data_IF_611060295803
#
_entry.id   IF_611060295803
#
_cell.length_a   1.000
_cell.length_b   1.000
_cell.length_c   1.000
_cell.angle_alpha   90.00
_cell.angle_beta   90.00
_cell.angle_gamma   90.00
#
_symmetry.space_group_name_H-M   'P 1'
#
loop_
_entity.id
_entity.type
_entity.pdbx_description
1 polymer ?
#
# COMPACT_ATOMS: atom_id res chain seq x y z
N UNK A 1 31.12 16.68 -2.02
CA UNK A 1 31.25 18.33 -1.15
C UNK A 1 29.85 18.40 -2.42
N UNK A 2 28.78 19.05 -0.93
CA UNK A 2 27.82 19.25 -1.04
C UNK A 2 27.66 20.56 -1.83
N UNK A 3 26.81 20.71 -2.87
CA UNK A 3 26.72 22.40 -3.62
C UNK A 3 25.89 23.22 -2.58
N UNK A 4 26.66 24.41 -2.34
CA UNK A 4 26.12 25.30 -1.77
C UNK A 4 24.46 25.98 -2.01
N UNK A 5 23.66 25.94 -1.15
CA UNK A 5 22.01 26.44 -1.01
C UNK A 5 22.24 27.89 -2.32
N UNK A 6 21.32 27.50 -3.38
CA UNK A 6 21.36 28.82 -4.54
C UNK A 6 20.53 30.30 -3.76
N UNK A 7 20.10 29.40 -2.58
CA UNK A 7 19.14 30.78 -2.03
C UNK A 7 20.17 31.57 -0.96
N UNK A 8 20.18 32.74 -0.85
CA UNK A 8 21.05 33.53 0.45
C UNK A 8 20.38 33.04 1.86
N UNK A 9 19.48 33.04 2.10
CA UNK A 9 19.24 32.30 3.09
C UNK A 9 18.86 30.72 3.10
N UNK A 10 19.15 29.87 4.35
CA UNK A 10 19.09 28.27 4.32
C UNK A 10 17.90 27.91 3.86
N UNK A 11 17.26 27.44 3.18
CA UNK A 11 16.13 26.81 2.52
C UNK A 11 15.58 25.87 3.65
N UNK A 12 14.32 25.07 3.68
CA UNK A 12 14.34 23.88 4.84
C UNK A 12 15.32 23.05 4.79
N UNK A 13 15.43 22.51 3.21
CA UNK A 13 16.35 21.62 3.05
C UNK A 13 17.42 21.63 3.31
N UNK A 14 17.86 22.76 3.66
CA UNK A 14 19.76 23.16 3.73
C UNK A 14 19.59 23.36 4.96
N UNK A 15 18.48 23.87 5.83
CA UNK A 15 18.78 24.34 7.36
C UNK A 15 19.32 22.83 8.54
N UNK A 16 19.88 23.02 9.47
CA UNK A 16 20.08 22.07 9.88
C UNK A 16 18.83 21.61 10.79
N UNK A 17 18.26 20.46 11.28
CA UNK A 17 16.85 20.24 11.73
C UNK A 17 17.27 20.26 12.91
N UNK A 18 16.03 21.31 13.72
CA UNK A 18 16.05 21.70 15.32
C UNK A 18 15.84 20.13 16.09
N UNK A 19 16.15 20.26 17.80
CA UNK A 19 16.05 19.70 18.48
C UNK A 19 15.30 18.51 17.97
N UNK A 20 13.82 19.57 18.56
CA UNK A 20 12.55 18.98 18.10
C UNK A 20 12.12 18.40 16.86
N UNK A 21 12.92 18.90 15.76
CA UNK A 21 11.89 18.16 14.50
C UNK A 21 13.04 16.86 14.51
N UNK A 22 14.35 16.65 14.98
CA UNK A 22 14.53 15.32 15.43
C UNK A 22 13.91 14.35 15.94
N UNK A 23 13.45 14.98 17.28
CA UNK A 23 12.55 14.39 17.97
C UNK A 23 10.83 14.43 17.57
N UNK A 24 10.58 15.29 16.60
CA UNK A 24 9.08 14.15 16.18
C UNK A 24 9.52 13.53 15.08
N UNK A 25 10.39 13.29 14.36
CA UNK A 25 11.17 12.45 13.70
C UNK A 25 11.47 10.85 14.21
N UNK A 26 11.83 11.44 15.51
CA UNK A 26 12.39 9.24 16.16
C UNK A 26 10.61 9.28 16.83
N UNK A 27 10.00 10.15 17.22
CA UNK A 27 8.66 9.64 17.29
C UNK A 27 7.73 9.21 16.52
N UNK A 28 7.56 9.98 15.07
CA UNK A 28 7.13 9.42 14.01
C UNK A 28 7.58 7.94 13.12
N UNK A 29 8.84 7.55 13.91
CA UNK A 29 9.49 6.58 13.79
C UNK A 29 8.77 5.15 14.11
N UNK A 30 8.93 5.63 15.91
CA UNK A 30 8.32 4.87 16.56
C UNK A 30 6.89 4.43 16.18
N UNK A 31 6.03 5.17 15.83
CA UNK A 31 4.34 5.04 15.55
C UNK A 31 4.86 4.56 13.83
N UNK A 32 5.36 4.73 13.34
CA UNK A 32 5.75 4.06 12.02
C UNK A 32 5.86 2.37 12.10
N UNK A 33 6.42 2.06 13.57
CA UNK A 33 6.31 0.39 13.85
C UNK A 33 5.28 -0.36 14.33
N UNK A 34 4.44 0.34 14.43
CA UNK A 34 3.02 -0.35 14.72
C UNK A 34 2.00 -0.72 13.65
N UNK A 35 2.11 -1.85 12.99
CA UNK A 35 1.56 -2.31 12.01
C UNK A 35 0.24 -2.79 12.27
N UNK A 36 -1.18 -2.03 12.69
CA UNK A 36 -2.46 -2.42 13.02
C UNK A 36 -2.55 -3.31 11.74
N UNK A 37 -2.43 -4.55 11.55
CA UNK A 37 -3.29 -5.33 11.01
C UNK A 37 -4.32 -5.82 11.60
N UNK A 38 -4.99 -5.85 12.50
CA UNK A 38 -5.94 -6.77 13.11
C UNK A 38 -7.26 -6.37 12.65
N UNK A 39 -7.96 -4.80 12.05
CA UNK A 39 -8.76 -4.73 11.32
C UNK A 39 -9.21 -5.95 9.83
N UNK A 40 -7.78 -5.82 9.54
CA UNK A 40 -7.63 -6.87 7.99
C UNK A 40 -7.77 -8.68 8.24
N UNK A 41 -7.21 -8.70 9.67
CA UNK A 41 -7.12 -9.93 9.47
C UNK A 41 -7.97 -10.30 10.71
N UNK A 42 -8.87 -9.85 11.04
CA UNK A 42 -10.18 -10.39 12.16
C UNK A 42 -10.89 -11.76 11.89
N UNK A 43 -11.13 -11.82 10.51
CA UNK A 43 -11.96 -12.86 10.00
C UNK A 43 -11.34 -14.26 9.85
N UNK A 44 -11.56 -15.12 10.15
CA UNK A 44 -11.31 -16.65 10.50
C UNK A 44 -10.58 -16.81 9.26
N UNK A 45 -11.13 -16.47 7.96
CA UNK A 45 -10.76 -16.75 6.56
C UNK A 45 -9.41 -15.80 6.23
N UNK A 46 -8.55 -15.04 6.60
CA UNK A 46 -7.50 -14.45 6.60
C UNK A 46 -6.91 -14.22 8.09
N UNK A 47 -6.15 -15.42 8.13
CA UNK A 47 -5.00 -15.50 9.16
C UNK A 47 -3.76 -15.17 8.75
N UNK A 48 -3.18 -14.54 9.43
CA UNK A 48 -1.33 -13.86 8.80
C UNK A 48 -0.62 -14.69 8.47
N UNK A 49 -1.11 -16.20 8.60
CA UNK A 49 -0.60 -17.52 7.51
C UNK A 49 -0.55 -17.77 6.21
N UNK A 50 -2.64 -17.52 6.27
CA UNK A 50 -3.18 -17.93 5.28
C UNK A 50 -2.74 -16.78 4.26
N UNK A 51 -2.48 -15.29 4.79
CA UNK A 51 -1.83 -14.23 3.58
C UNK A 51 -0.45 -14.22 3.53
N UNK A 52 0.45 -15.32 4.58
CA UNK A 52 2.05 -14.84 4.20
C UNK A 52 1.98 -15.99 2.92
N UNK A 53 1.56 -17.05 3.03
CA UNK A 53 1.31 -18.48 1.88
C UNK A 53 0.86 -17.83 0.28
N UNK A 54 -0.47 -17.07 0.40
CA UNK A 54 -1.12 -16.41 -0.59
C UNK A 54 0.09 -15.18 -1.36
N UNK A 55 0.83 -14.04 -0.45
CA UNK A 55 1.79 -13.58 -0.99
C UNK A 55 2.98 -13.94 -1.56
N UNK A 56 3.11 -15.47 -0.62
CA UNK A 56 4.66 -15.93 -1.75
C UNK A 56 4.27 -17.16 -3.00
N UNK A 57 2.93 -17.16 -2.86
CA UNK A 57 2.53 -18.15 -3.92
C UNK A 57 1.81 -17.47 -5.11
N UNK A 58 1.67 -16.22 -5.17
CA UNK A 58 1.20 -15.06 -5.89
C UNK A 58 2.19 -14.83 -6.54
N UNK A 59 1.99 -14.89 -8.45
CA UNK A 59 2.93 -15.06 -9.20
C UNK A 59 3.35 -13.52 -9.48
N UNK A 60 2.49 -12.16 -9.32
CA UNK A 60 2.47 -11.07 -9.21
C UNK A 60 3.79 -10.41 -7.86
N UNK A 61 3.94 -10.75 -6.91
CA UNK A 61 4.27 -10.52 -4.89
C UNK A 61 5.53 -11.50 -5.49
N UNK A 62 5.39 -12.83 -5.27
CA UNK A 62 6.31 -13.96 -5.33
C UNK A 62 7.50 -12.93 -5.73
N UNK A 63 8.14 -12.52 -6.86
CA UNK A 63 9.63 -12.27 -7.20
C UNK A 63 10.06 -11.32 -6.62
N UNK A 64 9.26 -10.00 -6.06
CA UNK A 64 9.69 -9.05 -5.22
C UNK A 64 9.59 -9.36 -3.87
N UNK A 65 8.86 -10.16 -3.43
CA UNK A 65 8.99 -11.02 -1.68
C UNK A 65 10.10 -11.63 -1.67
N UNK A 66 10.25 -12.45 -2.82
CA UNK A 66 11.71 -13.46 -2.49
C UNK A 66 12.96 -12.29 -2.99
N UNK A 67 12.80 -11.36 -3.29
CA UNK A 67 14.06 -10.10 -3.40
C UNK A 67 14.17 -9.32 -2.48
N UNK A 68 13.37 -8.88 -1.81
CA UNK A 68 13.24 -8.45 -0.16
C UNK A 68 13.60 -9.15 0.30
N UNK A 69 13.39 -10.58 0.75
CA UNK A 69 13.73 -11.51 1.65
C UNK A 69 15.25 -11.89 1.27
N UNK A 70 15.85 -11.61 -0.01
CA UNK A 70 17.35 -11.69 -0.24
C UNK A 70 18.10 -10.76 0.48
N UNK A 71 17.81 -9.44 -0.13
CA UNK A 71 18.66 -8.62 -0.12
C UNK A 71 17.35 -6.94 0.14
N UNK A 72 17.95 -6.10 1.18
CA UNK A 72 17.42 -4.78 1.26
C UNK A 72 17.30 -3.82 0.12
N UNK A 73 18.45 -4.21 -0.79
CA UNK A 73 18.66 -3.51 -1.78
C UNK A 73 17.93 -3.70 -2.68
N UNK A 74 17.90 -2.69 -3.47
CA UNK A 74 17.06 -2.87 -4.86
C UNK A 74 17.48 -3.65 -5.78
N UNK A 75 17.43 -4.70 -6.57
CA UNK A 75 17.50 -5.42 -7.34
C UNK A 75 17.85 -4.55 -8.57
N UNK A 76 18.71 -4.78 -9.67
CA UNK A 76 18.78 -4.20 -10.76
C UNK A 76 17.85 -4.02 -11.74
N UNK A 77 17.84 -3.35 -12.97
CA UNK A 77 16.69 -3.54 -13.63
C UNK A 77 16.88 -4.61 -14.68
N UNK A 78 18.00 -5.19 -14.76
CA UNK A 78 18.55 -6.36 -15.91
C UNK A 78 17.63 -7.41 -15.06
N UNK A 79 18.01 -7.86 -13.20
CA UNK A 79 17.27 -8.82 -13.15
C UNK A 79 16.10 -9.08 -12.98
N UNK A 80 15.33 -7.95 -13.23
CA UNK A 80 13.84 -7.96 -12.98
C UNK A 80 13.20 -7.77 -14.74
N UNK A 81 13.88 -7.99 -15.67
CA UNK A 81 13.91 -7.70 -16.97
C UNK A 81 12.08 -8.60 -17.26
N UNK A 82 12.40 -9.92 -16.94
CA UNK A 82 11.18 -10.91 -17.22
C UNK A 82 10.13 -10.98 -15.73
N UNK A 83 10.20 -9.64 -14.96
CA UNK A 83 8.46 -9.75 -14.13
C UNK A 83 7.69 -9.01 -15.06
N UNK A 84 6.93 -9.21 -14.39
CA UNK A 84 5.65 -8.94 -15.04
C UNK A 84 4.97 -7.27 -14.97
N UNK A 85 3.99 -6.86 -15.58
CA UNK A 85 4.08 -5.47 -15.21
C UNK A 85 3.20 -5.11 -13.70
N UNK A 86 3.24 -6.10 -13.38
CA UNK A 86 2.40 -5.37 -11.29
C UNK A 86 3.82 -5.81 -10.69
N UNK A 87 4.72 -6.68 -10.43
CA UNK A 87 5.95 -7.10 -10.34
C UNK A 87 6.59 -5.83 -10.58
N UNK A 88 6.56 -5.03 -11.70
CA UNK A 88 7.69 -4.00 -11.68
C UNK A 88 6.97 -2.75 -11.36
N UNK A 89 5.84 -2.91 -10.90
CA UNK A 89 5.16 -1.39 -10.37
C UNK A 89 5.33 -1.94 -9.13
N UNK A 90 5.55 -2.85 -7.97
CA UNK A 90 6.07 -2.75 -6.76
C UNK A 90 7.52 -2.64 -6.66
N UNK A 91 8.60 -3.11 -7.51
CA UNK A 91 9.69 -2.84 -7.98
C UNK A 91 9.89 -1.62 -7.98
N UNK A 92 9.33 -0.41 -8.79
CA UNK A 92 9.49 1.06 -8.45
C UNK A 92 9.28 1.53 -7.37
N UNK A 93 8.58 0.92 -6.39
CA UNK A 93 8.25 1.34 -5.17
C UNK A 93 8.75 0.68 -4.09
N UNK A 94 10.22 -0.27 -4.33
CA UNK A 94 11.15 -0.44 -3.56
C UNK A 94 11.60 0.18 -2.58
N UNK A 95 11.47 1.19 -1.87
CA UNK A 95 11.90 2.23 -0.94
C UNK A 95 10.68 2.24 0.02
N UNK A 96 9.42 2.13 -0.54
CA UNK A 96 8.33 1.75 0.04
C UNK A 96 8.24 0.69 0.72
N UNK A 97 8.31 -0.54 0.36
CA UNK A 97 8.36 -1.87 0.42
C UNK A 97 9.31 -2.50 1.81
N UNK A 98 8.21 -3.42 2.66
CA UNK A 98 9.00 -3.79 3.80
C UNK A 98 8.25 -5.18 4.09
N UNK A 99 9.25 -6.33 4.40
CA UNK A 99 8.57 -7.74 4.76
C UNK A 99 8.52 -7.40 6.33
N UNK A 100 7.02 -7.45 7.28
CA UNK A 100 7.19 -7.74 8.72
C UNK A 100 6.06 -8.55 9.48
N UNK A 101 6.69 -9.34 10.24
CA UNK A 101 6.20 -10.53 10.86
C UNK A 101 5.95 -11.59 9.12
N UNK A 102 6.46 -11.71 8.78
CA UNK A 102 6.43 -12.70 6.78
C UNK A 102 5.55 -12.14 6.56
N UNK A 103 4.82 -10.81 6.66
CA UNK A 103 3.91 -10.10 5.23
C UNK A 103 4.91 -9.25 5.02
N UNK A 104 4.51 -8.89 3.70
CA UNK A 104 4.63 -7.43 2.53
C UNK A 104 4.06 -6.48 3.18
N UNK A 105 4.33 -5.29 3.07
CA UNK A 105 3.43 -3.96 3.52
C UNK A 105 4.36 -2.90 2.62
N UNK A 106 3.68 -2.40 2.16
CA UNK A 106 3.83 -0.77 1.27
C UNK A 106 3.96 0.45 2.13
N UNK A 107 4.60 1.57 2.45
CA UNK A 107 4.44 2.29 3.29
C UNK A 107 3.57 3.39 2.38
N UNK A 108 3.02 4.04 3.14
CA UNK A 108 1.99 5.19 2.45
C UNK A 108 2.08 6.54 2.90
N UNK A 109 2.28 7.44 2.62
CA UNK A 109 2.30 9.02 3.07
C UNK A 109 1.72 9.61 2.76
N UNK A 110 0.98 10.53 3.55
CA UNK A 110 -0.24 11.54 3.18
C UNK A 110 0.92 12.66 2.49
N UNK A 111 0.12 13.25 1.41
CA UNK A 111 1.20 14.58 0.42
C UNK A 111 1.33 15.54 1.51
N UNK A 112 0.88 15.87 2.98
CA UNK A 112 1.22 17.09 3.46
C UNK A 112 2.56 16.40 4.64
N UNK A 113 3.17 14.73 3.73
CA UNK A 113 4.05 14.70 5.43
C UNK A 113 3.74 14.16 6.51
N UNK A 114 2.21 14.68 7.16
CA UNK A 114 2.00 14.27 8.59
C UNK A 114 1.69 12.83 9.19
N UNK A 115 1.15 12.22 7.89
CA UNK A 115 0.40 10.55 8.22
C UNK A 115 1.33 9.49 7.55
N UNK A 116 1.99 8.62 8.35
CA UNK A 116 2.45 7.39 7.87
C UNK A 116 1.67 6.28 7.69
N UNK A 117 1.39 5.54 6.89
CA UNK A 117 0.54 3.86 7.29
C UNK A 117 1.35 3.22 6.51
N UNK A 118 1.22 2.13 7.13
CA UNK A 118 1.57 0.33 6.40
C UNK A 118 0.03 0.05 5.85
N UNK A 119 0.26 -0.16 4.35
CA UNK A 119 -0.39 -0.57 3.72
C UNK A 119 0.03 -2.46 3.43
N UNK A 120 -1.01 -3.44 3.77
CA UNK A 120 -0.60 -4.94 3.24
C UNK A 120 -0.86 -4.90 1.82
N UNK A 121 -0.03 -5.44 1.30
CA UNK A 121 0.19 -5.99 -0.39
C UNK A 121 -0.64 -7.12 -0.36
N UNK A 122 -1.76 -6.83 -1.01
CA UNK A 122 -2.95 -7.73 -1.23
C UNK A 122 -3.08 -8.56 -2.50
N UNK A 123 -2.70 -10.39 -2.34
CA UNK A 123 -2.33 -10.99 -3.51
C UNK A 123 -3.76 -11.25 -3.93
N UNK A 124 -3.84 -11.38 -5.59
CA UNK A 124 -5.24 -11.63 -6.53
C UNK A 124 -5.95 -11.95 -5.69
N UNK A 125 -5.86 -13.38 -5.19
CA UNK A 125 -6.79 -14.28 -4.78
C UNK A 125 -7.68 -13.41 -3.68
N UNK A 126 -7.55 -12.70 -3.18
CA UNK A 126 -8.36 -11.67 -2.21
C UNK A 126 -8.71 -10.94 -2.81
N UNK A 127 -8.03 -10.13 -3.80
CA UNK A 127 -8.81 -8.24 -4.14
C UNK A 127 -10.22 -7.86 -4.66
N UNK A 128 -10.76 -9.17 -4.85
CA UNK A 128 -12.40 -9.30 -4.99
C UNK A 128 -13.24 -9.24 -4.25
N UNK A 129 -12.51 -9.94 -2.91
CA UNK A 129 -13.51 -10.47 -1.88
C UNK A 129 -13.18 -9.10 -0.56
N UNK A 130 -11.86 -8.19 -1.04
CA UNK A 130 -11.93 -7.68 0.10
C UNK A 130 -12.51 -6.03 -0.75
N UNK A 131 -12.36 -5.96 -1.73
CA UNK A 131 -13.11 -4.88 -2.84
C UNK A 131 -14.92 -5.48 -2.35
N UNK A 132 -14.87 -6.36 -2.55
CA UNK A 132 -16.83 -6.64 -2.19
C UNK A 132 -17.10 -6.17 -0.89
N UNK A 133 -16.07 -6.40 -0.21
CA UNK A 133 -16.86 -6.22 1.67
C UNK A 133 -16.24 -4.66 1.75
N UNK A 134 -15.45 -3.80 1.15
CA UNK A 134 -15.52 -2.35 1.05
C UNK A 134 -16.44 -1.70 0.72
N UNK A 135 -17.23 -2.08 -0.46
CA UNK A 135 -17.68 -2.08 -1.30
C UNK A 135 -19.77 -1.95 -0.48
N UNK A 136 -19.46 -2.99 -0.04
CA UNK A 136 -20.87 -3.50 0.15
C UNK A 136 -21.36 -2.94 1.81
N UNK A 137 -19.84 -2.81 2.28
CA UNK A 137 -20.14 -2.25 3.41
C UNK A 137 -20.77 -3.10 4.71
N UNK A 138 -21.01 -2.93 5.98
CA UNK A 138 -21.47 -3.91 6.96
C UNK A 138 -22.93 -3.70 7.07
N UNK A 139 -23.85 -2.93 6.71
CA UNK A 139 -25.10 -2.25 6.51
C UNK A 139 -26.02 -2.62 4.59
N UNK A 140 -25.00 -3.29 4.53
CA UNK A 140 -25.58 -3.73 3.20
C UNK A 140 -25.97 -2.86 1.62
N UNK A 141 -25.14 -1.09 2.17
CA UNK A 141 -25.17 0.12 1.30
C UNK A 141 -23.75 -0.16 0.30
N UNK A 142 -24.03 -0.40 -0.35
CA UNK A 142 -22.79 -0.10 -1.52
C UNK A 142 -22.53 1.56 -1.92
N UNK A 143 -21.54 1.55 -1.80
CA UNK A 143 -20.47 2.78 -1.31
C UNK A 143 -20.17 3.13 -2.66
N UNK A 144 -20.41 4.54 -2.92
CA UNK A 144 -19.66 5.05 -3.89
C UNK A 144 -18.22 4.73 -4.30
N UNK A 145 -17.57 4.80 -5.24
CA UNK A 145 -16.08 5.10 -5.75
C UNK A 145 -15.33 5.29 -5.02
N UNK A 146 -15.40 6.64 -4.77
CA UNK A 146 -14.84 7.75 -3.62
C UNK A 146 -14.68 6.87 -2.11
N UNK A 147 -15.60 6.40 -1.46
CA UNK A 147 -15.57 5.78 -0.35
C UNK A 147 -15.23 4.40 0.12
N UNK A 148 -15.06 3.87 -1.44
CA UNK A 148 -15.06 2.62 -1.64
C UNK A 148 -13.19 2.19 -1.30
N UNK A 149 -13.27 3.65 -2.64
CA UNK A 149 -11.25 3.66 -2.44
C UNK A 149 -10.61 4.64 -1.30
N UNK A 150 -11.46 5.34 -0.28
CA UNK A 150 -11.03 5.72 0.93
C UNK A 150 -10.69 4.29 1.75
N UNK A 151 -11.73 3.72 2.05
CA UNK A 151 -11.85 2.24 2.51
C UNK A 151 -10.79 1.24 2.44
N UNK A 152 -10.14 1.26 1.29
CA UNK A 152 -9.26 0.38 0.97
C UNK A 152 -8.00 1.23 0.82
N UNK A 153 -7.55 2.69 0.71
CA UNK A 153 -6.10 2.89 0.64
C UNK A 153 -5.80 2.83 1.78
N UNK A 154 -6.54 3.05 3.17
CA UNK A 154 -6.35 3.12 4.28
C UNK A 154 -5.51 2.16 4.76
N UNK A 155 -5.64 0.64 4.68
CA UNK A 155 -4.69 -0.55 4.79
C UNK A 155 -4.52 -1.42 3.84
N UNK A 156 -4.96 -1.21 2.70
CA UNK A 156 -4.36 -2.16 1.56
C UNK A 156 -3.71 -1.33 0.35
N UNK A 157 -3.12 -2.76 -0.31
CA UNK A 157 -2.65 -1.99 -1.34
C UNK A 157 -1.97 -3.53 -2.05
N UNK A 158 -2.55 -3.14 -3.49
CA UNK A 158 -2.03 -3.36 -4.96
C UNK A 158 -1.73 -2.54 -6.00
N UNK A 159 -0.49 -3.29 -6.98
CA UNK A 159 -0.51 -1.66 -7.99
C UNK A 159 -1.38 -1.24 -9.12
N UNK A 160 -2.91 -2.35 -9.24
CA UNK A 160 -3.65 -2.31 -9.78
C UNK A 160 -5.30 -1.41 -9.07
N UNK A 161 -5.13 -1.26 -7.90
CA UNK A 161 -6.10 -1.25 -7.27
C UNK A 161 -7.53 -0.39 -7.59
N UNK A 162 -6.80 0.94 -8.00
CA UNK A 162 -8.00 1.97 -8.13
C UNK A 162 -8.61 1.19 -9.75
N UNK A 163 -7.83 1.10 -10.47
CA UNK A 163 -8.40 0.63 -12.09
C UNK A 163 -9.24 -0.60 -12.16
N UNK A 164 -9.48 -1.35 -10.96
CA UNK A 164 -9.76 -2.81 -10.47
C UNK A 164 -10.88 -1.73 -9.79
N UNK A 165 -10.88 -0.96 -8.50
CA UNK A 165 -12.27 -0.59 -7.95
C UNK A 165 -13.14 0.11 -8.68
N UNK A 166 -12.78 0.88 -9.55
CA UNK A 166 -13.72 1.28 -11.05
C UNK A 166 -13.96 0.20 -11.64
N UNK A 167 -13.75 -0.71 -12.08
CA UNK A 167 -14.03 -1.77 -13.30
C UNK A 167 -15.01 -2.34 -12.27
N UNK A 168 -14.88 -2.61 -11.10
CA UNK A 168 -16.17 -3.24 -10.39
C UNK A 168 -16.97 -2.70 -9.78
N UNK A 169 -16.98 -1.70 -9.53
CA UNK A 169 -18.05 -0.71 -9.39
C UNK A 169 -19.35 -0.53 -10.62
N UNK A 170 -18.53 -0.53 -11.78
CA UNK A 170 -19.35 -0.71 -13.04
C UNK A 170 -20.19 -1.50 -13.31
N UNK A 171 -19.27 -2.53 -12.92
CA UNK A 171 -20.28 -3.75 -13.02
C UNK A 171 -20.90 -4.82 -11.82
N UNK A 172 -21.51 -3.81 -10.88
CA UNK A 172 -21.92 -3.86 -9.78
C UNK A 172 -23.28 -3.67 -9.95
N UNK A 173 -23.87 -5.02 -10.23
CA UNK A 173 -25.52 -4.68 -11.03
C UNK A 173 -26.71 -4.11 -9.98
N UNK A 174 -26.44 -4.13 -8.38
CA UNK A 174 -27.01 -3.00 -7.40
C UNK A 174 -26.93 -1.92 -8.23
N UNK A 175 -25.62 -0.67 -8.38
CA UNK A 175 -24.94 0.19 -8.35
C UNK A 175 -25.26 0.72 -10.12
N UNK A 176 -25.38 -0.39 -10.90
CA UNK A 176 -25.96 -0.34 -12.47
C UNK A 176 -27.37 0.10 -12.40
N UNK A 177 -28.09 -0.45 -11.71
CA UNK A 177 -29.74 -0.30 -11.32
C UNK A 177 -29.86 1.15 -10.64
N UNK A 178 -29.24 1.95 -10.08
CA UNK A 178 -29.56 3.01 -9.35
C UNK A 178 -28.90 4.65 -9.96
N UNK A 179 -27.98 3.91 -10.78
CA UNK A 179 -26.87 4.95 -12.02
C UNK A 179 -27.99 4.81 -13.48
N UNK A 180 -28.79 4.26 -13.30
CA UNK A 180 -30.16 3.82 -14.35
C UNK A 180 -31.43 4.67 -14.05
N UNK A 181 -31.04 6.26 -13.23
CA UNK A 181 -32.06 6.82 -12.73
C UNK A 181 -32.71 7.29 -14.11
N UNK A 182 -33.92 8.20 -14.66
CA UNK A 182 -34.55 8.94 -15.57
C UNK A 182 -33.55 10.27 -16.06
#
# INVERSE_FOLDING_TARGET
SRRPCPIRSPCTACRPKTEEEVRYSAIRQVQDDVVDTSAILTDDLWTATAMEEAQKNDPEIRPVYEALTKSADKPPSKETMLWSRESKMLWHQWPRLSIRNGLMYRRWEDPDGVRCSWQLVIPEAYRKELFRRAHSGMSGGHLGLEKTESQLSRRMYWPTWRSDAALWIRWCKPCAQYHRGP
#
